data_IF_610962761352
#
_entry.id   IF_610962761352
#
_cell.length_a   1.000
_cell.length_b   1.000
_cell.length_c   1.000
_cell.angle_alpha   90.00
_cell.angle_beta   90.00
_cell.angle_gamma   90.00
#
_symmetry.space_group_name_H-M   'P 1'
#
loop_
_entity.id
_entity.type
_entity.pdbx_description
1 polymer ?
#
# COMPACT_ATOMS: atom_id res chain seq x y z
N UNK A 1 20.84 -27.18 9.80
CA UNK A 1 20.79 -25.98 10.02
C UNK A 1 19.66 -24.81 10.11
N UNK A 2 18.50 -24.53 10.36
CA UNK A 2 17.76 -24.00 10.33
C UNK A 2 17.56 -22.49 9.52
N UNK A 3 17.11 -22.41 9.15
CA UNK A 3 17.18 -20.92 8.12
C UNK A 3 15.55 -19.79 8.83
N UNK A 4 16.32 -18.96 9.20
CA UNK A 4 15.26 -18.18 9.61
C UNK A 4 14.53 -17.24 8.48
N UNK A 5 13.32 -16.86 8.65
CA UNK A 5 12.56 -16.32 7.44
C UNK A 5 12.05 -15.24 8.26
N UNK A 6 11.60 -14.20 7.32
CA UNK A 6 10.88 -12.96 7.65
C UNK A 6 9.82 -12.94 7.04
N UNK A 7 8.93 -12.09 7.42
CA UNK A 7 6.99 -11.72 6.63
C UNK A 7 7.91 -11.10 5.85
N UNK A 8 7.12 -10.95 4.29
CA UNK A 8 7.53 -10.37 3.25
C UNK A 8 7.05 -8.75 3.31
N UNK A 9 7.74 -7.98 3.01
CA UNK A 9 6.89 -6.70 2.78
C UNK A 9 7.34 -5.43 1.51
N UNK A 10 6.31 -5.75 0.12
CA UNK A 10 6.27 -5.32 -0.62
C UNK A 10 6.72 -3.96 -0.63
N UNK A 11 6.34 -3.20 0.51
CA UNK A 11 6.36 -1.82 0.49
C UNK A 11 8.17 -1.64 0.91
N UNK A 12 8.92 -2.14 1.02
CA UNK A 12 10.79 -1.84 1.07
C UNK A 12 11.05 -2.72 0.15
N UNK A 13 10.66 -2.63 -0.97
CA UNK A 13 11.22 -2.60 -2.37
C UNK A 13 10.74 -1.32 -3.62
N UNK A 14 9.63 -0.77 -3.33
CA UNK A 14 8.86 0.50 -3.79
C UNK A 14 9.94 1.47 -3.75
N UNK A 15 10.96 1.89 -4.38
CA UNK A 15 11.76 2.85 -4.14
C UNK A 15 11.97 4.33 -4.66
N UNK A 16 11.07 3.88 -6.25
CA UNK A 16 11.30 5.32 -7.03
C UNK A 16 9.82 5.12 -7.54
N UNK A 17 9.46 6.09 -8.38
CA UNK A 17 8.30 6.73 -9.08
C UNK A 17 7.99 5.83 -10.24
N UNK A 18 8.83 4.97 -10.23
CA UNK A 18 8.77 4.31 -11.75
C UNK A 18 8.59 2.11 -10.90
N UNK A 19 9.07 1.89 -10.08
CA UNK A 19 8.92 1.20 -9.39
C UNK A 19 7.30 0.90 -8.61
N UNK A 20 6.89 2.47 -8.15
CA UNK A 20 5.56 2.01 -7.57
C UNK A 20 4.37 2.06 -8.84
N UNK A 21 4.26 2.67 -9.93
CA UNK A 21 3.76 3.12 -10.86
C UNK A 21 3.78 1.56 -11.93
N UNK A 22 4.70 0.78 -11.43
CA UNK A 22 4.63 -0.75 -12.18
C UNK A 22 3.87 -1.63 -11.35
N UNK A 23 4.10 -1.53 -10.08
CA UNK A 23 3.55 -2.46 -8.71
C UNK A 23 2.01 -2.10 -8.80
N UNK A 24 1.87 -0.84 -9.04
CA UNK A 24 -0.04 -0.67 -8.88
C UNK A 24 -0.02 -1.08 -10.67
N UNK A 25 0.50 -1.35 -11.68
CA UNK A 25 -0.70 -1.75 -12.62
C UNK A 25 -0.41 -3.17 -12.71
N UNK A 26 0.22 -3.39 -12.52
CA UNK A 26 0.45 -5.11 -12.44
C UNK A 26 -0.90 -5.95 -10.65
N UNK A 27 -0.81 -4.71 -10.10
CA UNK A 27 -1.71 -5.36 -9.00
C UNK A 27 -3.17 -4.82 -9.32
N UNK A 28 -3.77 -3.40 -10.06
CA UNK A 28 -5.24 -3.45 -11.01
C UNK A 28 -5.14 -4.99 -12.04
N UNK A 29 -3.69 -5.18 -12.88
CA UNK A 29 -4.08 -6.06 -13.52
C UNK A 29 -4.67 -7.84 -13.00
N UNK A 30 -4.27 -8.07 -11.82
CA UNK A 30 -4.69 -9.14 -11.35
C UNK A 30 -5.59 -8.99 -9.89
N UNK A 31 -6.27 -8.01 -10.23
CA UNK A 31 -6.94 -7.28 -9.21
C UNK A 31 -8.48 -8.30 -9.60
N UNK A 32 -8.29 -8.44 -10.32
CA UNK A 32 -9.46 -9.10 -11.18
C UNK A 32 -11.03 -8.67 -10.90
N UNK A 33 -10.89 -7.37 -10.27
CA UNK A 33 -11.91 -5.96 -9.80
C UNK A 33 -11.86 -6.09 -8.47
N UNK A 34 -11.53 -6.70 -7.67
CA UNK A 34 -11.16 -6.73 -6.10
C UNK A 34 -10.72 -5.24 -5.95
N UNK A 35 -11.29 -4.20 -5.20
CA UNK A 35 -11.22 -3.19 -4.77
C UNK A 35 -10.67 -3.19 -3.49
N UNK A 36 -10.34 -3.84 -2.80
CA UNK A 36 -9.72 -4.52 -1.64
C UNK A 36 -8.32 -4.64 -1.60
N UNK A 37 -8.20 -5.57 -2.83
CA UNK A 37 -6.49 -6.13 -3.51
C UNK A 37 -6.20 -4.14 -3.97
N UNK A 38 -6.56 -3.83 -4.70
CA UNK A 38 -6.10 -2.64 -5.06
C UNK A 38 -6.03 -1.34 -3.42
N UNK A 39 -6.70 -1.32 -2.98
CA UNK A 39 -6.73 -0.41 -1.20
C UNK A 39 -5.36 -0.84 -0.90
N UNK A 40 -5.44 -2.11 -0.96
CA UNK A 40 -3.54 -3.01 -0.41
C UNK A 40 -2.43 -2.41 -0.95
N UNK A 41 -2.82 -1.88 -2.17
CA UNK A 41 -1.63 -2.07 -3.12
C UNK A 41 -0.91 -0.80 -2.93
N UNK A 42 -2.17 0.31 -2.72
CA UNK A 42 -2.03 1.50 -2.49
C UNK A 42 -1.76 2.03 -1.26
N UNK A 43 -1.89 1.30 0.22
CA UNK A 43 -1.32 0.94 1.44
C UNK A 43 -0.15 0.63 1.58
N UNK A 44 0.73 -0.30 0.74
CA UNK A 44 1.83 -0.40 0.11
C UNK A 44 2.78 0.55 0.00
N UNK A 45 2.14 1.18 -1.26
CA UNK A 45 3.01 2.32 -1.74
C UNK A 45 2.89 3.39 -1.08
N UNK A 46 1.90 3.88 -0.44
CA UNK A 46 1.44 4.89 0.78
C UNK A 46 2.98 4.52 1.75
N UNK A 47 3.04 3.51 2.23
CA UNK A 47 3.62 3.20 3.35
C UNK A 47 5.50 3.71 2.63
N UNK A 48 5.95 2.98 1.54
CA UNK A 48 7.24 3.30 0.51
C UNK A 48 7.51 4.91 0.20
N UNK A 49 6.06 5.42 0.31
CA UNK A 49 6.16 7.15 0.15
C UNK A 49 6.64 7.53 1.52
N UNK A 50 6.36 7.39 2.39
CA UNK A 50 6.13 7.37 3.96
C UNK A 50 5.15 8.19 4.58
N UNK A 51 4.26 7.69 5.45
CA UNK A 51 3.25 7.92 5.97
C UNK A 51 3.01 9.09 6.16
N UNK A 52 3.88 10.17 7.11
CA UNK A 52 3.93 11.46 7.40
C UNK A 52 3.97 12.41 6.56
N UNK A 53 4.38 12.28 5.21
CA UNK A 53 4.23 12.81 4.34
C UNK A 53 3.36 12.86 4.09
N UNK A 54 2.21 11.98 3.39
CA UNK A 54 1.59 11.93 2.95
C UNK A 54 0.03 12.70 3.55
N UNK A 55 0.12 12.53 5.33
CA UNK A 55 -0.40 12.62 6.25
C UNK A 55 -0.83 14.44 5.87
N UNK A 56 0.35 15.08 5.58
CA UNK A 56 0.42 16.33 5.75
C UNK A 56 -0.18 16.63 4.55
N UNK A 57 0.51 16.31 3.24
CA UNK A 57 -0.13 16.31 1.88
C UNK A 57 -1.84 16.25 1.53
N UNK A 58 -2.19 15.37 2.11
CA UNK A 58 -3.96 14.83 2.10
C UNK A 58 -4.53 15.53 3.40
N UNK A 59 -4.05 16.12 4.30
CA UNK A 59 -5.04 16.60 5.21
C UNK A 59 -5.56 15.21 6.05
N UNK A 60 -5.04 14.47 5.96
CA UNK A 60 -5.76 13.03 6.70
C UNK A 60 -4.79 12.52 7.32
N UNK A 61 -5.31 12.22 8.83
CA UNK A 61 -4.56 11.33 9.83
C UNK A 61 -4.08 10.38 9.30
N UNK A 62 -3.15 10.01 10.10
CA UNK A 62 -1.96 7.91 9.90
C UNK A 62 -3.52 7.19 10.08
N UNK A 63 -3.80 7.77 10.81
CA UNK A 63 -5.34 5.95 11.46
C UNK A 63 -5.89 6.29 10.31
N UNK A 64 -6.53 6.93 10.05
CA UNK A 64 -7.40 7.13 9.01
C UNK A 64 -7.03 6.15 7.39
N UNK A 65 -5.76 7.25 7.01
CA UNK A 65 -4.62 6.57 5.58
C UNK A 65 -4.69 4.98 6.19
N UNK A 66 -4.36 4.60 7.66
CA UNK A 66 -4.28 3.08 7.28
C UNK A 66 -5.17 2.75 7.48
N UNK A 67 -6.47 2.69 7.50
CA UNK A 67 -7.81 2.47 7.73
C UNK A 67 -8.16 1.99 6.00
N UNK A 68 -7.99 3.19 5.70
CA UNK A 68 -8.94 3.26 4.40
C UNK A 68 -7.97 2.73 3.18
N UNK A 69 -6.65 2.67 3.99
CA UNK A 69 -5.80 1.75 2.68
C UNK A 69 -5.33 -0.21 3.31
N UNK A 70 -5.78 -0.15 4.06
CA UNK A 70 -5.58 -1.76 4.92
C UNK A 70 -5.71 -2.59 3.89
N UNK A 71 -7.08 -2.56 2.77
CA UNK A 71 -7.99 -3.47 2.21
C UNK A 71 -8.76 -4.12 3.30
N UNK A 72 -8.68 -3.90 4.37
CA UNK A 72 -9.38 -4.85 5.61
C UNK A 72 -11.22 -4.51 5.75
N UNK A 73 -11.19 -2.93 4.97
CA UNK A 73 -12.57 -2.39 5.34
C UNK A 73 -13.06 -1.28 3.75
N UNK A 74 -14.61 -1.82 3.66
CA UNK A 74 -14.97 -1.29 2.68
C UNK A 74 -14.82 0.99 3.39
N UNK A 75 -14.43 1.39 2.68
CA UNK A 75 -14.06 2.80 3.35
C UNK A 75 -15.48 3.71 3.37
N UNK A 76 -16.28 3.69 3.97
CA UNK A 76 -17.16 4.51 4.53
C UNK A 76 -16.81 5.84 5.15
N UNK A 77 -16.84 6.88 3.93
CA UNK A 77 -16.34 8.22 4.39
C UNK A 77 -18.04 8.98 4.96
#
# INVERSE_FOLDING_TARGET
MAIKLRKWDSAEHLKTEEDMQAYLQVCIEESNGDAAFIAKALGNIAKAKGMAQLSRDTGLGRESLYKALSGDVNPSF
#
